data_IF_487890688491
#
_entry.id   IF_487890688491
#
_cell.length_a   1.000
_cell.length_b   1.000
_cell.length_c   1.000
_cell.angle_alpha   90.00
_cell.angle_beta   90.00
_cell.angle_gamma   90.00
#
_symmetry.space_group_name_H-M   'P 1'
#
loop_
_entity.id
_entity.type
_entity.pdbx_description
1 polymer ?
#
# COMPACT_ATOMS: atom_id res chain seq x y z
N UNK A 1 -4.98 26.88 5.59
CA UNK A 1 -4.18 27.80 4.40
C UNK A 1 -4.75 29.47 4.28
N UNK A 2 -6.37 29.35 4.50
CA UNK A 2 -6.91 30.59 4.39
C UNK A 2 -6.34 31.47 5.13
N UNK A 3 -5.70 31.13 6.53
CA UNK A 3 -5.28 31.78 8.10
C UNK A 3 -3.59 32.35 7.42
N UNK A 4 -2.64 31.66 6.85
CA UNK A 4 -1.08 31.85 6.40
C UNK A 4 -1.37 33.11 5.68
N UNK A 5 -2.84 32.81 4.22
CA UNK A 5 -2.77 34.14 3.71
C UNK A 5 -3.03 35.18 3.96
N UNK A 6 -3.89 34.91 4.95
CA UNK A 6 -4.72 36.24 5.71
C UNK A 6 -3.47 36.69 6.78
N UNK A 7 -2.59 35.87 7.05
CA UNK A 7 -1.02 36.88 7.77
C UNK A 7 -0.62 37.17 7.21
N UNK A 8 -0.27 36.79 5.97
CA UNK A 8 0.43 37.13 4.50
C UNK A 8 0.10 38.48 4.72
N UNK A 9 -0.99 38.61 3.57
CA UNK A 9 -1.45 39.79 3.39
C UNK A 9 -2.04 40.79 4.32
N UNK A 10 -2.12 40.43 5.69
CA UNK A 10 -2.25 41.43 7.09
C UNK A 10 -1.10 42.12 7.50
N UNK A 11 0.47 41.47 6.89
CA UNK A 11 1.45 41.73 6.85
C UNK A 11 2.62 41.29 8.28
N UNK A 12 1.95 40.15 8.69
CA UNK A 12 2.38 39.37 9.76
C UNK A 12 3.56 38.79 9.21
N UNK A 13 4.89 38.54 10.07
CA UNK A 13 5.65 37.59 9.50
C UNK A 13 5.21 36.18 9.68
N UNK A 14 5.41 35.81 8.13
CA UNK A 14 5.01 34.34 8.32
C UNK A 14 6.07 33.63 7.60
N UNK A 15 7.55 34.04 7.71
CA UNK A 15 8.75 33.30 6.85
C UNK A 15 8.85 31.89 7.35
N UNK A 16 9.29 31.91 8.83
CA UNK A 16 9.33 30.63 9.35
C UNK A 16 8.11 29.10 8.94
N UNK A 17 7.22 29.54 9.41
CA UNK A 17 5.49 29.00 8.95
C UNK A 17 5.78 28.07 7.23
N UNK A 18 6.30 29.27 6.37
CA UNK A 18 6.45 29.08 4.98
C UNK A 18 7.81 28.48 4.75
N UNK A 19 8.65 28.52 5.12
CA UNK A 19 10.21 27.52 5.50
C UNK A 19 9.68 26.27 5.88
N UNK A 20 9.09 26.16 6.95
CA UNK A 20 8.74 24.62 7.47
C UNK A 20 7.73 23.77 6.39
N UNK A 21 6.60 24.56 5.83
CA UNK A 21 5.71 23.98 5.12
C UNK A 21 6.72 23.30 3.65
N UNK A 22 7.68 24.36 2.61
CA UNK A 22 8.41 24.24 1.73
C UNK A 22 9.01 23.32 2.03
N UNK A 23 10.26 22.93 3.36
CA UNK A 23 10.69 21.70 3.51
C UNK A 23 9.84 20.76 3.82
N UNK A 24 8.37 20.94 4.43
CA UNK A 24 7.76 19.53 4.82
C UNK A 24 7.26 18.67 3.37
N UNK A 25 6.81 19.80 2.67
CA UNK A 25 5.60 19.68 1.02
C UNK A 25 6.76 18.28 0.15
N UNK A 26 8.05 18.53 -0.35
CA UNK A 26 8.13 17.37 -0.91
C UNK A 26 8.60 16.32 -0.72
N UNK A 27 8.81 16.26 1.01
CA UNK A 27 8.63 14.97 1.99
C UNK A 27 7.31 13.74 1.43
N UNK A 28 6.55 14.71 2.17
CA UNK A 28 4.64 14.69 2.29
C UNK A 28 4.03 13.93 0.68
N UNK A 29 4.86 14.46 -0.70
CA UNK A 29 4.46 14.36 -1.95
C UNK A 29 5.31 12.92 -2.05
N UNK A 30 7.35 12.79 -1.64
CA UNK A 30 7.46 11.79 -2.13
C UNK A 30 6.92 10.73 -1.08
N UNK A 31 6.60 10.78 0.00
CA UNK A 31 6.40 9.54 0.75
C UNK A 31 4.84 8.86 0.60
N UNK A 32 3.89 10.11 -0.32
CA UNK A 32 2.62 9.47 -0.98
C UNK A 32 3.12 8.43 -2.33
N UNK A 33 3.73 9.56 -3.29
CA UNK A 33 3.85 8.40 -4.48
C UNK A 33 4.75 7.24 -4.06
N UNK A 34 5.54 6.85 -2.91
CA UNK A 34 6.42 5.65 -2.77
C UNK A 34 5.63 4.59 -2.02
N UNK A 35 4.63 5.66 -1.41
CA UNK A 35 3.47 4.80 -0.45
C UNK A 35 2.52 4.67 -1.49
N UNK A 36 1.93 4.81 -2.39
CA UNK A 36 1.01 4.44 -2.91
C UNK A 36 1.12 4.11 -4.68
N UNK A 37 1.93 4.61 -4.88
CA UNK A 37 2.34 4.64 -6.94
C UNK A 37 2.83 3.53 -6.89
N UNK A 38 4.23 3.77 -6.21
CA UNK A 38 5.36 3.19 -6.75
C UNK A 38 4.85 1.69 -6.50
N UNK A 39 5.53 0.50 -7.49
CA UNK A 39 5.40 -0.53 -8.07
C UNK A 39 4.09 -1.16 -8.07
N UNK A 40 2.39 -0.01 -7.93
CA UNK A 40 1.44 -0.51 -7.73
C UNK A 40 0.92 -1.66 -9.11
N UNK A 41 1.69 -1.43 -10.26
CA UNK A 41 1.72 -1.87 -11.33
C UNK A 41 2.01 -3.59 -11.36
N UNK A 42 2.70 -4.12 -10.48
CA UNK A 42 2.94 -5.39 -10.39
C UNK A 42 1.89 -6.06 -10.32
N UNK A 43 0.88 -5.93 -8.97
CA UNK A 43 0.02 -6.21 -8.57
C UNK A 43 -1.24 -6.00 -9.41
N UNK A 44 -1.48 -4.67 -9.87
CA UNK A 44 -2.64 -4.30 -10.52
C UNK A 44 -3.44 -4.95 -11.61
N UNK A 45 -2.75 -5.49 -11.83
CA UNK A 45 -3.23 -6.75 -13.46
C UNK A 45 -3.76 -8.46 -12.20
N UNK A 46 -4.15 -8.41 -10.96
CA UNK A 46 -4.50 -9.36 -10.26
C UNK A 46 -5.68 -8.86 -9.16
N UNK A 47 -7.12 -9.57 -9.47
CA UNK A 47 -8.43 -8.68 -8.94
C UNK A 47 -8.44 -8.79 -7.53
N UNK A 48 -7.58 -9.98 -7.07
CA UNK A 48 -7.42 -10.09 -5.67
C UNK A 48 -6.30 -9.26 -4.90
N UNK A 49 -5.58 -9.19 -5.43
CA UNK A 49 -4.24 -8.26 -5.01
C UNK A 49 -4.50 -6.84 -4.97
N UNK A 50 -5.76 -6.03 -6.26
CA UNK A 50 -5.31 -5.07 -6.31
C UNK A 50 -6.67 -4.15 -5.26
N UNK A 51 -8.05 -5.45 -5.44
CA UNK A 51 -8.99 -4.80 -4.55
C UNK A 51 -8.42 -4.59 -3.15
N UNK A 52 -7.28 -5.53 -2.70
CA UNK A 52 -6.68 -5.51 -0.85
C UNK A 52 -6.15 -3.98 -1.19
N UNK A 53 -5.25 -3.90 -1.91
CA UNK A 53 -4.51 -2.61 -2.19
C UNK A 53 -5.49 -1.49 -1.98
N UNK A 54 -6.77 -1.60 -2.79
CA UNK A 54 -7.14 -0.23 -2.85
C UNK A 54 -8.31 0.15 -1.85
N UNK A 55 -8.64 -1.11 -1.23
CA UNK A 55 -9.27 -1.35 -0.15
C UNK A 55 -8.63 -1.03 1.10
N UNK A 56 -6.79 -0.86 1.15
CA UNK A 56 -5.91 -0.28 2.16
C UNK A 56 -5.76 0.81 1.95
N UNK A 57 -5.43 1.43 0.85
CA UNK A 57 -5.10 2.49 0.27
C UNK A 57 -5.86 3.52 0.84
N UNK A 58 -6.85 3.91 0.24
CA UNK A 58 -7.99 4.64 0.09
C UNK A 58 -8.86 4.68 1.62
N UNK A 59 -8.94 4.06 2.34
CA UNK A 59 -9.04 3.77 3.49
C UNK A 59 -7.61 4.77 4.57
N UNK A 60 -6.52 4.42 4.24
CA UNK A 60 -6.04 5.31 4.96
C UNK A 60 -5.41 6.56 4.50
N UNK A 61 -5.69 7.09 3.08
CA UNK A 61 -6.32 8.26 2.39
C UNK A 61 -7.02 9.04 3.68
N UNK A 62 -8.21 8.45 3.94
CA UNK A 62 -9.12 8.85 4.93
C UNK A 62 -9.20 9.25 6.29
N UNK A 63 -8.27 8.24 6.59
CA UNK A 63 -7.88 8.07 8.32
C UNK A 63 -6.87 9.33 7.90
N UNK A 64 -6.04 9.42 7.01
CA UNK A 64 -4.81 10.17 7.31
C UNK A 64 -4.87 11.39 7.31
N UNK A 65 -5.21 11.65 5.89
CA UNK A 65 -5.77 13.13 4.93
C UNK A 65 -7.26 13.80 5.43
N UNK A 66 -8.05 12.73 5.06
CA UNK A 66 -9.33 13.40 5.08
C UNK A 66 -9.71 13.95 6.14
N UNK A 67 -9.91 13.14 7.07
CA UNK A 67 -10.10 13.30 8.56
C UNK A 67 -9.55 14.42 9.20
N UNK A 68 -8.30 14.89 8.73
CA UNK A 68 -7.60 16.13 9.51
C UNK A 68 -8.47 16.94 8.78
N UNK A 69 -8.60 17.00 7.55
CA UNK A 69 -8.97 18.30 7.30
C UNK A 69 -10.08 18.21 7.54
N UNK A 70 -11.14 17.40 7.45
CA UNK A 70 -12.43 17.76 7.97
C UNK A 70 -12.81 18.34 9.05
N UNK A 71 -11.87 17.97 9.81
CA UNK A 71 -11.96 18.27 11.54
C UNK A 71 -11.40 19.70 11.87
N UNK A 72 -10.22 19.79 11.22
CA UNK A 72 -9.41 21.27 11.35
C UNK A 72 -8.99 21.59 10.17
N UNK A 73 -9.31 22.15 8.99
CA UNK A 73 -8.73 22.56 7.77
C UNK A 73 -7.40 23.66 8.02
N UNK A 74 -7.82 24.58 8.94
CA UNK A 74 -7.00 25.48 9.34
C UNK A 74 -5.14 24.71 9.21
N UNK A 75 -5.70 24.07 10.80
CA UNK A 75 -4.45 23.11 11.03
C UNK A 75 -3.89 22.17 10.18
N UNK A 76 -4.53 21.49 9.41
CA UNK A 76 -4.50 19.95 8.68
C UNK A 76 -3.45 20.80 7.58
N UNK A 77 -4.13 21.58 6.76
CA UNK A 77 -3.15 22.15 5.24
C UNK A 77 -1.97 23.05 6.34
N UNK A 78 -1.28 23.59 7.55
CA UNK A 78 0.00 23.75 8.07
C UNK A 78 0.54 22.62 8.86
N UNK A 79 -0.35 21.46 8.88
CA UNK A 79 0.49 20.41 9.25
C UNK A 79 0.80 19.22 8.57
N UNK A 80 1.84 19.22 7.31
CA UNK A 80 1.12 18.37 6.29
C UNK A 80 1.07 16.82 6.79
N UNK A 81 0.36 15.74 6.20
CA UNK A 81 0.62 14.54 6.54
C UNK A 81 1.83 13.68 6.67
N UNK A 82 2.07 12.73 7.29
CA UNK A 82 3.63 12.23 7.13
C UNK A 82 4.63 12.83 7.79
N UNK A 83 4.23 13.93 8.30
CA UNK A 83 5.43 14.68 9.78
C UNK A 83 5.21 13.60 11.16
N UNK A 84 6.30 14.13 11.33
CA UNK A 84 6.67 13.32 12.67
C UNK A 84 6.35 12.09 12.96
N UNK A 85 6.66 11.50 14.31
CA UNK A 85 7.09 10.15 14.21
C UNK A 85 5.72 9.02 14.22
N UNK A 86 4.43 9.85 13.88
CA UNK A 86 2.75 9.23 13.23
C UNK A 86 2.94 8.88 12.19
N UNK A 87 3.57 10.05 11.51
CA UNK A 87 3.95 10.17 10.07
C UNK A 87 4.82 9.24 9.42
N UNK A 88 5.70 9.12 10.34
CA UNK A 88 6.74 7.62 9.61
C UNK A 88 6.29 6.49 10.10
N UNK A 89 5.35 6.32 10.69
CA UNK A 89 4.60 5.07 11.19
C UNK A 89 3.83 4.62 10.24
N UNK A 90 2.84 5.37 9.44
CA UNK A 90 1.75 5.34 8.50
C UNK A 90 2.43 4.59 7.34
N UNK A 91 3.49 5.58 6.95
CA UNK A 91 4.72 5.87 5.72
C UNK A 91 5.05 3.89 5.84
N UNK A 92 5.57 3.32 7.38
CA UNK A 92 6.08 2.63 6.58
C UNK A 92 5.25 1.57 6.86
N UNK A 93 4.23 1.23 7.58
CA UNK A 93 3.18 0.37 7.30
C UNK A 93 2.58 0.14 6.23
N UNK A 94 2.59 1.68 5.40
CA UNK A 94 1.50 1.66 3.82
C UNK A 94 3.54 0.75 3.16
N UNK A 95 4.31 1.38 3.07
CA UNK A 95 5.62 0.82 2.08
C UNK A 95 5.27 -1.02 2.46
N UNK A 96 5.15 -1.04 3.59
CA UNK A 96 5.04 -3.12 3.88
C UNK A 96 4.11 -3.44 3.34
N UNK A 97 2.51 -3.25 3.69
CA UNK A 97 1.89 -3.68 2.62
C UNK A 97 2.05 -3.78 1.00
N UNK A 98 2.43 -2.71 0.93
CA UNK A 98 3.25 -2.69 -1.21
C UNK A 98 4.12 -3.14 -1.66
N UNK A 99 4.95 -3.16 -0.22
CA UNK A 99 6.37 -4.20 -1.08
C UNK A 99 5.87 -5.71 -0.64
N UNK A 100 5.20 -6.28 0.31
CA UNK A 100 4.39 -7.46 0.53
C UNK A 100 3.48 -7.72 -0.85
N UNK A 101 2.68 -7.14 -1.45
CA UNK A 101 1.23 -7.32 -2.34
C UNK A 101 2.49 -7.43 -4.23
N UNK A 102 3.56 -6.48 -3.91
CA UNK A 102 4.62 -7.03 -5.26
C UNK A 102 5.18 -8.35 -4.74
N UNK A 103 5.92 -8.41 -3.84
CA UNK A 103 6.38 -10.27 -3.48
C UNK A 103 5.41 -11.02 -4.26
N UNK A 104 4.25 -10.74 -3.34
CA UNK A 104 2.73 -11.87 -3.68
C UNK A 104 2.53 -12.02 -5.48
N UNK A 105 2.73 -10.96 -6.11
CA UNK A 105 2.64 -10.84 -7.27
C UNK A 105 3.75 -11.35 -8.17
N UNK A 106 4.56 -10.83 -8.19
CA UNK A 106 5.77 -11.70 -8.75
C UNK A 106 5.71 -13.32 -8.48
N UNK A 107 5.17 -13.97 -7.22
CA UNK A 107 5.12 -15.00 -6.86
C UNK A 107 4.37 -15.45 -7.74
N UNK A 108 3.21 -14.98 -7.58
CA UNK A 108 1.79 -15.59 -8.79
C UNK A 108 1.99 -15.64 -9.98
N UNK A 109 2.64 -14.48 -10.33
CA UNK A 109 3.59 -14.61 -12.02
C UNK A 109 4.49 -15.84 -12.34
N UNK A 110 5.46 -16.39 -11.28
CA UNK A 110 6.52 -17.78 -11.85
C UNK A 110 5.21 -18.77 -11.50
N UNK A 111 4.07 -18.27 -10.90
CA UNK A 111 3.21 -19.61 -10.64
C UNK A 111 2.14 -20.16 -11.68
N UNK A 112 2.15 -18.97 -12.59
CA UNK A 112 1.00 -18.71 -13.58
C UNK A 112 -0.33 -18.96 -12.50
N UNK A 113 -0.15 -18.08 -11.72
CA UNK A 113 -1.40 -17.98 -10.80
C UNK A 113 -2.01 -16.41 -11.21
N UNK A 114 -1.31 -15.39 -11.48
CA UNK A 114 -1.49 -14.18 -11.43
C UNK A 114 -2.32 -14.30 -12.28
N UNK A 115 -3.81 -13.42 -12.16
CA UNK A 115 -4.68 -12.45 -12.73
C UNK A 115 -5.81 -13.78 -13.00
N UNK A 116 -5.83 -15.02 -12.33
CA UNK A 116 -6.46 -16.90 -12.79
C UNK A 116 -7.67 -16.40 -12.36
N UNK A 117 -8.08 -15.18 -11.06
CA UNK A 117 -9.86 -14.86 -10.53
C UNK A 117 -9.58 -13.60 -11.35
N UNK A 118 -9.40 -13.19 -12.41
CA UNK A 118 -9.76 -11.76 -12.79
C UNK A 118 -11.07 -11.71 -13.83
N UNK A 119 -11.34 -12.98 -14.44
CA UNK A 119 -12.83 -13.32 -15.11
C UNK A 119 -13.74 -12.91 -14.54
N UNK A 120 -14.55 -12.19 -15.18
CA UNK A 120 -15.92 -11.73 -14.16
C UNK A 120 -16.10 -10.74 -12.87
N UNK A 121 -14.48 -10.73 -12.48
CA UNK A 121 -14.54 -9.94 -11.71
C UNK A 121 -15.02 -8.63 -11.66
N UNK A 122 -15.94 -8.38 -10.16
CA UNK A 122 -16.91 -7.47 -10.14
C UNK A 122 -16.92 -6.88 -9.20
N UNK A 123 -16.85 -5.16 -8.86
CA UNK A 123 -16.43 -5.47 -7.30
C UNK A 123 -16.70 -3.79 -7.65
N UNK A 124 -18.00 -3.85 -6.44
CA UNK A 124 -18.48 -2.28 -6.53
C UNK A 124 -18.16 -1.97 -4.67
N UNK A 125 -18.00 -0.78 -4.77
CA UNK A 125 -18.05 -0.17 -3.28
C UNK A 125 -19.17 0.83 -3.14
N UNK A 126 -19.44 0.66 -1.77
CA UNK A 126 -20.87 2.07 -1.57
C UNK A 126 -19.94 3.24 -1.16
N UNK A 127 -18.92 3.64 -1.26
CA UNK A 127 -18.12 4.69 -1.61
C UNK A 127 -17.06 5.10 -0.40
N UNK A 128 -16.36 5.50 -0.01
CA UNK A 128 -15.24 6.11 1.02
C UNK A 128 -15.89 7.26 1.29
N UNK A 129 -16.48 7.06 2.67
CA UNK A 129 -16.73 8.41 4.03
C UNK A 129 -15.79 8.11 5.13
N UNK A 130 -15.71 9.46 5.76
CA UNK A 130 -14.26 9.54 6.80
C UNK A 130 -14.75 9.20 8.06
N UNK A 131 -16.03 8.24 8.07
CA UNK A 131 -16.89 7.13 9.16
C UNK A 131 -16.48 6.05 9.76
N UNK A 132 -16.87 5.88 10.73
CA UNK A 132 -16.58 3.82 11.28
C UNK A 132 -16.68 2.97 9.86
N UNK A 133 -17.71 3.39 8.94
CA UNK A 133 -17.62 2.29 7.80
C UNK A 133 -16.30 2.25 7.00
N UNK A 134 -15.32 2.84 7.59
CA UNK A 134 -13.56 3.06 6.89
C UNK A 134 -12.92 1.32 7.93
N UNK A 135 -13.68 1.37 8.84
CA UNK A 135 -12.88 0.45 9.82
C UNK A 135 -13.49 -1.01 9.07
N UNK A 136 -14.68 -1.16 8.42
CA UNK A 136 -15.13 -2.54 7.96
C UNK A 136 -14.53 -2.27 6.51
N UNK A 137 -13.92 -0.83 5.99
CA UNK A 137 -12.90 -1.18 4.25
C UNK A 137 -11.97 -1.63 4.60
N UNK A 138 -11.48 -0.98 6.08
CA UNK A 138 -9.49 -1.87 6.41
C UNK A 138 -9.98 -3.25 6.60
N UNK A 139 -10.74 -3.88 7.37
CA UNK A 139 -10.88 -5.07 7.64
C UNK A 139 -11.18 -6.24 6.67
N UNK A 140 -11.89 -5.45 5.64
CA UNK A 140 -11.90 -6.03 4.60
C UNK A 140 -10.88 -6.31 3.39
N UNK A 141 -10.11 -5.06 3.09
CA UNK A 141 -8.84 -5.08 2.80
C UNK A 141 -7.73 -5.81 3.60
N UNK A 142 -7.76 -6.17 4.75
CA UNK A 142 -6.46 -7.18 5.43
C UNK A 142 -7.24 -8.55 5.06
N UNK A 143 -8.65 -9.03 5.14
CA UNK A 143 -8.98 -10.10 4.65
C UNK A 143 -8.54 -10.61 4.11
N UNK A 144 -8.69 -9.65 2.95
CA UNK A 144 -8.32 -10.03 1.28
C UNK A 144 -7.06 -9.90 1.52
N UNK A 145 -6.09 -9.52 1.45
CA UNK A 145 -4.46 -9.99 1.81
C UNK A 145 -4.26 -11.03 2.58
N UNK A 146 -4.97 -11.32 3.80
CA UNK A 146 -4.59 -12.84 4.29
C UNK A 146 -5.07 -13.71 3.52
N UNK A 147 -6.22 -13.60 2.61
CA UNK A 147 -6.88 -14.75 1.65
C UNK A 147 -5.21 -15.10 0.77
N UNK A 148 -4.85 -13.86 0.11
CA UNK A 148 -4.04 -13.70 -0.90
C UNK A 148 -2.82 -14.46 -0.32
N UNK A 149 -1.96 -14.56 0.95
CA UNK A 149 -1.01 -14.47 1.88
C UNK A 149 -0.99 -16.34 1.76
N UNK A 150 -2.04 -17.05 2.23
CA UNK A 150 -2.79 -18.50 2.39
C UNK A 150 -2.79 -18.94 1.07
N UNK A 151 -2.59 -18.63 0.53
CA UNK A 151 -2.73 -19.18 -1.55
C UNK A 151 -1.45 -19.17 -1.61
N UNK A 152 -0.81 -18.00 -1.59
CA UNK A 152 0.49 -18.12 -1.78
C UNK A 152 0.94 -19.40 -0.93
N UNK A 153 0.84 -19.51 0.64
CA UNK A 153 1.52 -20.50 1.04
C UNK A 153 1.41 -21.94 0.40
N UNK A 154 -0.25 -21.91 0.46
CA UNK A 154 -0.33 -23.48 -0.16
C UNK A 154 0.53 -23.26 -1.49
N UNK A 155 0.41 -22.71 -2.87
CA UNK A 155 1.28 -22.63 -3.74
C UNK A 155 2.97 -23.02 -3.44
N UNK A 156 3.30 -22.28 -2.78
CA UNK A 156 4.78 -22.69 -1.84
C UNK A 156 5.08 -24.21 -1.07
N UNK A 157 3.71 -24.46 -1.03
CA UNK A 157 4.00 -25.93 0.13
C UNK A 157 3.80 -27.11 -1.35
N UNK A 158 2.57 -27.15 -2.30
CA UNK A 158 3.08 -27.89 -3.36
C UNK A 158 4.43 -27.72 -4.37
N UNK A 159 4.54 -26.72 -4.58
CA UNK A 159 6.17 -26.70 -5.38
C UNK A 159 7.45 -27.42 -4.55
N UNK A 160 7.13 -27.15 -3.06
CA UNK A 160 7.84 -28.04 -2.60
C UNK A 160 7.59 -29.44 -2.77
N UNK A 161 6.59 -29.86 -2.92
CA UNK A 161 6.28 -31.38 -2.98
C UNK A 161 6.62 -31.78 -4.76
N UNK A 162 7.11 -31.11 -5.82
CA UNK A 162 7.21 -31.69 -6.66
C UNK A 162 8.66 -31.36 -6.92
N UNK A 163 9.17 -30.75 -5.99
CA UNK A 163 11.38 -31.05 -6.51
C UNK A 163 11.34 -32.12 -6.36
N UNK A 164 11.91 -33.56 -7.09
CA UNK A 164 12.20 -34.48 -6.69
C UNK A 164 13.44 -34.73 -6.47
N UNK A 165 14.34 -35.16 -5.45
CA UNK A 165 15.56 -35.71 -4.90
C UNK A 165 16.50 -35.68 -6.38
N UNK A 166 16.80 -34.77 -6.44
CA UNK A 166 18.55 -35.67 -7.08
C UNK A 166 18.98 -36.10 -7.43
N UNK A 167 18.74 -37.26 -8.12
CA UNK A 167 19.35 -38.68 -8.20
C UNK A 167 21.01 -38.38 -8.42
N UNK A 168 21.82 -39.07 -7.50
CA UNK A 168 23.35 -39.05 -8.08
C UNK A 168 23.14 -40.13 -8.89
N UNK A 169 24.68 -39.55 -9.69
CA UNK A 169 25.02 -40.16 -10.78
C UNK A 169 25.48 -41.43 -11.12
N UNK A 170 24.73 -41.85 -12.09
CA UNK A 170 24.59 -43.64 -11.97
C UNK A 170 26.51 -44.00 -12.33
N UNK A 171 27.45 -44.18 -10.98
CA UNK A 171 28.61 -44.75 -11.56
C UNK A 171 28.57 -45.84 -13.01
N UNK A 172 28.89 -45.82 -13.94
CA UNK A 172 29.04 -46.42 -14.70
C UNK A 172 30.29 -47.24 -14.39
N UNK A 173 30.36 -48.58 -14.13
CA UNK A 173 31.77 -49.79 -13.55
C UNK A 173 32.17 -50.14 -14.49
N UNK A 174 33.30 -49.29 -15.49
CA UNK A 174 34.26 -49.64 -16.42
C UNK A 174 34.68 -51.28 -15.72
N UNK A 175 34.15 -52.10 -16.43
CA UNK A 175 35.59 -53.86 -16.30
C UNK A 175 36.36 -53.45 -17.24
N UNK A 176 37.06 -54.15 -16.90
CA UNK A 176 38.86 -54.59 -17.54
C UNK A 176 38.61 -54.89 -18.97
#
# INVERSE_FOLDING_TARGET
>A
MANLLERSLSGKDVTEQLRHYNQQYPITYRSWFESLYKDKYYYMGDADLMSAALLLDVSSYYVGLVRAAYRDPECAFLNLPFSGLGGTLVRNMMNFYNRRLVALAKRRWVAGYYGRRNAGWRELYDGFVPDIRLRKQISRGLRRWWKCELINLALMLRRASVVPAHQPPTTVATEA
#
